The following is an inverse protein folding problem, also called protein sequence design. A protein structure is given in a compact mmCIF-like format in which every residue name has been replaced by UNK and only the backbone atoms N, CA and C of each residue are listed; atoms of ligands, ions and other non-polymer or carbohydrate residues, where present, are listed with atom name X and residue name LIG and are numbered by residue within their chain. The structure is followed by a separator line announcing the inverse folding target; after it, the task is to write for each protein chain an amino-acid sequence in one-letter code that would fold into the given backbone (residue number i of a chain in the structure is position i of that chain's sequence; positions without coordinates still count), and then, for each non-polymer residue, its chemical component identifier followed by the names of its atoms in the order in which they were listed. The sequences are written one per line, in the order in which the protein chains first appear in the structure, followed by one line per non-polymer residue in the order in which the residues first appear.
data_IF_902848060384
#
_entry.id   IF_902848060384
#
_cell.length_a   1.000
_cell.length_b   1.000
_cell.length_c   1.000
_cell.angle_alpha   90.00
_cell.angle_beta   90.00
_cell.angle_gamma   90.00
#
_symmetry.space_group_name_H-M   'P 1'
#
loop_
_entity.id
_entity.type
_entity.pdbx_description
1 polymer ?
#
# COMPACT_ATOMS: atom_id res chain seq x y z
N UNK A 1 3.57 -2.44 -9.70
CA UNK A 1 4.58 -1.88 -8.94
C UNK A 1 5.93 -1.78 -9.50
N UNK A 2 6.21 -2.58 -10.47
CA UNK A 2 7.55 -2.70 -11.16
C UNK A 2 7.80 -1.57 -12.00
N UNK A 3 6.42 -1.66 -12.51
CA UNK A 3 6.46 -0.40 -13.19
C UNK A 3 6.31 1.40 -12.48
N UNK A 4 6.56 1.28 -11.65
CA UNK A 4 6.36 2.59 -10.52
C UNK A 4 8.31 2.86 -10.21
N UNK A 5 8.74 1.33 -9.77
CA UNK A 5 9.90 1.74 -9.70
C UNK A 5 10.94 1.92 -10.95
N UNK A 6 10.76 1.08 -12.13
CA UNK A 6 10.93 1.91 -13.57
C UNK A 6 11.52 3.21 -13.22
N UNK A 7 10.48 3.61 -13.08
CA UNK A 7 10.43 5.45 -13.59
C UNK A 7 11.09 5.93 -12.57
N UNK A 8 10.91 5.46 -11.09
CA UNK A 8 12.03 6.52 -9.99
C UNK A 8 13.41 6.09 -10.58
N UNK A 9 13.85 4.84 -10.95
CA UNK A 9 15.04 4.46 -10.47
C UNK A 9 16.06 4.32 -12.19
N UNK A 10 15.31 4.30 -12.89
CA UNK A 10 15.42 4.74 -14.59
C UNK A 10 15.13 6.02 -14.99
N UNK A 11 14.11 6.33 -15.84
CA UNK A 11 13.55 7.51 -16.38
C UNK A 11 13.64 8.42 -15.27
N UNK A 12 13.36 8.31 -13.75
CA UNK A 12 13.90 10.20 -13.83
C UNK A 12 15.48 10.70 -12.93
N UNK A 13 15.88 9.35 -12.65
CA UNK A 13 17.96 9.49 -12.41
C UNK A 13 18.41 9.50 -14.12
N UNK A 14 17.06 9.40 -15.50
CA UNK A 14 18.27 9.72 -16.83
C UNK A 14 17.57 11.17 -17.22
N UNK A 15 17.60 11.86 -16.32
CA UNK A 15 17.26 13.45 -16.31
C UNK A 15 16.34 13.95 -17.52
N UNK A 16 15.05 13.29 -18.11
CA UNK A 16 14.21 13.64 -19.21
C UNK A 16 13.81 14.70 -19.07
N UNK A 17 14.23 15.29 -20.06
CA UNK A 17 13.78 16.52 -20.02
C UNK A 17 12.44 16.80 -20.48
N UNK A 18 11.29 17.91 -19.66
CA UNK A 18 10.26 18.53 -19.58
C UNK A 18 9.83 18.41 -21.20
N UNK A 19 8.49 17.72 -21.27
CA UNK A 19 7.66 17.98 -22.76
C UNK A 19 8.14 17.74 -23.38
N UNK A 20 9.11 16.31 -23.27
CA UNK A 20 9.06 15.50 -24.54
C UNK A 20 8.22 14.27 -24.62
N UNK A 21 8.43 13.36 -25.50
CA UNK A 21 6.91 12.41 -25.54
C UNK A 21 7.52 11.06 -24.92
N UNK A 22 8.52 11.34 -24.51
CA UNK A 22 9.19 9.87 -23.42
C UNK A 22 8.70 10.87 -21.79
N UNK A 23 8.77 11.98 -21.48
CA UNK A 23 8.31 12.19 -20.61
C UNK A 23 6.60 12.01 -19.88
N UNK A 24 6.19 12.94 -21.53
CA UNK A 24 4.51 12.49 -21.07
C UNK A 24 4.26 11.02 -21.21
N UNK A 25 4.47 9.89 -21.96
CA UNK A 25 4.60 8.16 -21.63
C UNK A 25 5.04 7.67 -20.35
N UNK A 26 6.18 8.23 -19.85
CA UNK A 26 6.71 7.95 -18.66
C UNK A 26 5.51 8.34 -17.62
N UNK A 27 5.14 9.59 -17.65
CA UNK A 27 3.36 9.90 -16.99
C UNK A 27 2.77 9.42 -17.13
N UNK A 28 2.18 9.01 -17.72
CA UNK A 28 1.22 8.03 -18.62
C UNK A 28 0.90 7.12 -17.78
N UNK A 29 2.56 6.14 -18.09
CA UNK A 29 2.79 4.92 -17.04
C UNK A 29 2.49 4.78 -15.62
N UNK A 30 3.04 6.76 -14.93
CA UNK A 30 3.01 6.30 -13.74
C UNK A 30 1.34 6.62 -13.47
N UNK A 31 0.89 7.43 -13.55
CA UNK A 31 -0.59 7.71 -13.68
C UNK A 31 -1.48 6.48 -13.08
N UNK A 32 -1.25 5.04 -14.19
CA UNK A 32 -1.62 4.26 -14.01
C UNK A 32 -1.22 3.18 -12.89
N UNK A 33 0.53 3.72 -12.81
CA UNK A 33 0.59 2.47 -12.01
C UNK A 33 0.56 2.89 -9.92
N UNK A 34 0.60 4.35 -10.14
CA UNK A 34 0.09 4.68 -8.99
C UNK A 34 -1.00 4.15 -8.11
N UNK A 35 -2.05 4.11 -9.21
CA UNK A 35 -3.44 2.87 -8.18
C UNK A 35 -3.19 1.77 -7.92
N UNK A 36 -2.13 1.07 -8.31
CA UNK A 36 -1.85 -0.47 -8.38
C UNK A 36 -1.69 -0.73 -6.71
N UNK A 37 -0.95 -0.19 -5.83
CA UNK A 37 -0.85 -0.24 -4.47
C UNK A 37 -2.48 -0.08 -3.70
N UNK A 38 -3.27 0.99 -4.09
CA UNK A 38 -4.58 1.55 -3.68
C UNK A 38 -5.46 0.02 -3.98
N UNK A 39 -5.38 -0.18 -5.65
CA UNK A 39 -6.14 -1.67 -5.62
C UNK A 39 -5.47 -2.78 -5.15
N UNK A 40 -4.48 -3.37 -4.56
CA UNK A 40 -4.19 -3.92 -4.19
C UNK A 40 -4.98 -4.15 -2.10
N UNK A 41 -4.63 -2.88 -1.46
CA UNK A 41 -5.48 -2.68 -0.32
C UNK A 41 -6.89 -3.08 -0.40
N UNK A 42 -7.07 -2.65 -1.92
CA UNK A 42 -8.85 -2.58 -1.97
C UNK A 42 -9.26 -4.31 -1.88
N UNK A 43 -8.29 -4.71 -2.85
CA UNK A 43 -8.95 -6.30 -2.87
C UNK A 43 -8.37 -6.85 -2.04
N UNK A 44 -7.37 -6.66 -1.12
CA UNK A 44 -7.37 -7.24 0.49
C UNK A 44 -8.20 -7.21 1.26
N UNK A 45 -8.79 -5.67 1.54
CA UNK A 45 -9.93 -5.30 2.17
C UNK A 45 -11.16 -6.21 2.03
N UNK A 46 -11.40 -6.52 0.95
CA UNK A 46 -12.80 -7.07 0.23
C UNK A 46 -12.67 -8.60 0.98
N UNK A 47 -11.46 -9.36 0.90
CA UNK A 47 -11.43 -10.47 1.04
C UNK A 47 -11.10 -11.13 2.07
N UNK A 48 -10.75 -9.73 3.09
CA UNK A 48 -10.28 -9.91 4.71
C UNK A 48 -11.46 -9.43 5.56
N UNK A 49 -12.31 -8.70 5.13
CA UNK A 49 -13.48 -8.21 5.92
C UNK A 49 -13.94 -9.36 6.66
N UNK A 50 -14.28 -10.59 6.35
CA UNK A 50 -15.01 -11.45 6.59
C UNK A 50 -14.16 -12.39 7.51
N UNK A 51 -13.14 -12.36 7.16
CA UNK A 51 -12.00 -13.68 7.48
C UNK A 51 -11.50 -12.87 8.86
N UNK A 52 -10.72 -14.51 9.24
CA UNK A 52 -9.98 -14.20 10.68
C UNK A 52 -8.66 -14.05 10.37
N UNK A 53 -7.88 -13.16 10.14
CA UNK A 53 -6.29 -13.17 10.02
C UNK A 53 -5.33 -14.19 10.79
N UNK A 54 -4.86 -15.48 9.70
CA UNK A 54 -4.30 -16.00 10.22
C UNK A 54 -2.42 -15.69 10.85
N UNK A 55 -2.24 -15.32 12.30
CA UNK A 55 -0.79 -15.36 12.34
C UNK A 55 0.38 -16.14 11.78
N UNK A 56 0.30 -17.45 11.47
CA UNK A 56 0.98 -17.97 10.73
C UNK A 56 1.38 -17.51 9.11
N UNK A 57 0.13 -17.10 8.33
CA UNK A 57 0.20 -16.21 7.23
C UNK A 57 0.98 -14.99 7.24
N UNK A 58 0.83 -13.90 8.33
CA UNK A 58 1.42 -13.00 8.32
C UNK A 58 2.86 -13.21 8.66
N UNK A 59 3.09 -13.79 10.11
CA UNK A 59 4.90 -14.88 10.12
C UNK A 59 5.61 -15.14 8.76
N UNK A 60 4.95 -15.85 7.87
CA UNK A 60 5.50 -16.44 6.83
C UNK A 60 5.90 -15.47 5.91
N UNK A 61 4.91 -14.02 5.52
CA UNK A 61 5.23 -12.96 4.95
C UNK A 61 6.17 -12.21 5.22
N UNK A 62 6.18 -12.03 6.36
CA UNK A 62 7.79 -11.67 7.20
C UNK A 62 8.70 -12.08 7.08
N UNK A 63 8.88 -13.42 7.64
CA UNK A 63 10.03 -14.43 7.08
C UNK A 63 10.63 -14.43 5.94
N UNK A 64 9.90 -13.95 4.56
CA UNK A 64 10.07 -13.87 3.43
C UNK A 64 10.62 -12.47 3.01
N UNK A 65 10.14 -12.03 3.92
CA UNK A 65 10.49 -10.21 3.30
C UNK A 65 12.06 -10.52 3.63
N UNK A 66 12.25 -10.94 5.43
CA UNK A 66 13.63 -10.99 6.01
C UNK A 66 14.72 -11.52 4.62
N UNK A 67 13.97 -12.98 4.68
CA UNK A 67 15.14 -13.86 3.60
C UNK A 67 15.70 -12.74 2.67
N UNK A 68 14.38 -12.10 1.74
CA UNK A 68 14.90 -11.44 0.59
C UNK A 68 16.07 -10.33 1.20
N UNK A 69 15.91 -9.41 1.68
CA UNK A 69 16.55 -8.32 2.52
C UNK A 69 17.75 -8.39 2.74
N UNK A 70 18.09 -9.74 3.46
CA UNK A 70 18.96 -10.39 4.46
C UNK A 70 19.84 -10.75 3.10
N UNK A 71 19.38 -11.99 2.49
CA UNK A 71 19.75 -12.73 1.79
C UNK A 71 20.59 -11.82 0.63
N UNK A 72 19.60 -10.87 -0.26
CA UNK A 72 20.08 -9.91 -1.32
C UNK A 72 21.43 -9.57 -1.02
N UNK A 73 21.16 -8.60 0.43
CA UNK A 73 22.63 -7.56 0.89
C UNK A 73 23.88 -8.57 1.36
N UNK A 74 23.78 -9.51 1.78
CA UNK A 74 24.81 -10.83 1.90
C UNK A 74 25.18 -11.16 0.57
N UNK A 75 24.89 -11.37 -0.70
CA UNK A 75 24.72 -11.95 -1.78
C UNK A 75 25.43 -10.51 -2.45
N UNK A 76 25.33 -9.37 -2.25
CA UNK A 76 25.66 -7.94 -2.75
C UNK A 76 27.48 -7.97 -2.47
N UNK A 77 27.04 -8.16 -0.47
CA UNK A 77 28.81 -8.12 -0.63
C UNK A 77 29.56 -9.08 -0.52
N UNK A 78 29.25 -10.15 -0.79
CA UNK A 78 29.97 -11.54 -1.94
C UNK A 78 30.91 -11.38 -3.21
N UNK A 79 29.76 -10.17 -3.95
CA UNK A 79 30.02 -9.74 -5.25
C UNK A 79 31.15 -8.52 -5.26
N UNK A 80 32.07 -8.82 -5.68
CA UNK A 80 33.01 -7.45 -5.53
C UNK A 80 32.87 -6.68 -6.82
N UNK A 81 31.80 -6.28 -7.45
CA UNK A 81 31.57 -5.64 -8.89
C UNK A 81 30.29 -4.86 -7.87
N UNK A 82 30.12 -4.95 -6.61
CA UNK A 82 29.19 -4.09 -6.09
C UNK A 82 29.23 -3.30 -5.55
N UNK A 83 30.49 -3.62 -4.97
CA UNK A 83 31.14 -2.42 -4.27
C UNK A 83 30.35 -2.20 -2.48
N UNK A 84 29.81 -2.88 -2.59
CA UNK A 84 29.14 -2.96 -0.92
C UNK A 84 29.95 -3.82 0.25
N UNK A 85 30.34 -2.78 1.23
CA UNK A 85 31.47 -3.68 2.35
C UNK A 85 30.42 -3.56 2.83
N UNK A 86 30.55 -5.08 3.72
CA UNK A 86 29.66 -5.71 5.16
C UNK A 86 29.72 -4.37 6.34
N UNK A 87 28.80 -4.19 6.43
CA UNK A 87 28.49 -3.74 7.99
C UNK A 87 27.51 -4.29 8.92
N UNK A 88 27.85 -4.51 9.86
CA UNK A 88 26.71 -5.05 11.36
C UNK A 88 25.51 -3.99 11.51
N UNK A 89 25.92 -2.70 11.36
CA UNK A 89 24.68 -2.04 11.39
C UNK A 89 24.17 -2.18 9.89
N UNK A 90 24.54 -2.05 8.98
CA UNK A 90 23.34 -2.61 7.86
C UNK A 90 22.65 -3.91 7.65
N UNK A 91 23.36 -4.68 8.71
CA UNK A 91 22.77 -6.38 8.33
C UNK A 91 21.57 -6.51 9.61
N UNK A 92 21.96 -5.15 10.86
CA UNK A 92 20.51 -5.51 11.47
C UNK A 92 19.64 -4.50 10.91
N UNK A 93 19.92 -3.51 10.56
CA UNK A 93 18.94 -2.71 9.60
C UNK A 93 18.12 -3.69 8.86
N UNK A 94 18.83 -4.59 7.70
CA UNK A 94 18.11 -5.34 6.64
C UNK A 94 17.08 -6.24 7.65
N UNK A 95 17.65 -6.90 9.01
CA UNK A 95 17.22 -7.65 9.64
C UNK A 95 15.55 -6.77 10.75
N UNK A 96 15.63 -5.34 10.56
CA UNK A 96 14.35 -4.79 11.13
C UNK A 96 13.72 -4.15 9.97
N UNK A 97 13.44 -4.88 8.89
CA UNK A 97 12.43 -4.07 7.73
C UNK A 97 11.33 -2.75 7.86
N UNK A 98 10.78 -3.21 9.04
CA UNK A 98 9.26 -2.78 9.26
C UNK A 98 9.71 -1.62 10.33
N UNK A 99 10.76 -2.11 11.56
CA UNK A 99 11.30 -0.90 12.24
C UNK A 99 12.28 0.63 11.49
N UNK A 100 12.79 0.07 10.49
CA UNK A 100 13.74 0.93 9.65
C UNK A 100 12.91 1.28 8.26
N UNK A 101 11.98 1.51 8.56
CA UNK A 101 10.99 1.70 7.42
C UNK A 101 11.64 1.26 5.80
N UNK A 102 11.86 0.67 5.25
CA UNK A 102 12.91 0.23 4.78
C UNK A 102 12.03 -0.64 3.36
N UNK A 103 10.81 -0.81 3.48
CA UNK A 103 10.11 -0.87 2.79
C UNK A 103 8.46 -1.19 3.21
N UNK A 104 8.39 0.96 3.04
CA UNK A 104 7.07 1.53 3.76
C UNK A 104 6.20 0.87 3.15
N UNK A 105 5.26 -0.13 2.19
CA UNK A 105 4.25 -0.84 1.72
C UNK A 105 4.12 -1.87 2.66
N UNK A 106 5.25 -2.76 2.82
CA UNK A 106 5.37 -3.73 3.55
C UNK A 106 4.82 -3.69 4.90
N UNK A 107 5.54 -2.32 5.57
CA UNK A 107 5.70 -1.80 7.01
C UNK A 107 3.82 -1.77 7.05
N UNK A 108 3.34 -0.55 5.62
CA UNK A 108 1.78 0.04 6.14
C UNK A 108 1.32 -1.47 6.21
N UNK A 109 0.99 -2.59 5.38
CA UNK A 109 0.26 -3.44 4.96
C UNK A 109 0.44 -4.56 6.21
N UNK A 110 1.37 -4.95 7.07
CA UNK A 110 1.80 -6.02 8.23
C UNK A 110 1.00 -5.03 9.09
N UNK A 111 0.80 -3.82 9.50
CA UNK A 111 0.23 -3.31 10.49
C UNK A 111 -0.83 -2.99 10.31
N UNK A 112 -1.51 -2.88 9.30
CA UNK A 112 -3.08 -2.88 8.45
C UNK A 112 -3.19 -4.72 9.13
N UNK A 113 -2.60 -5.78 8.95
CA UNK A 113 -2.99 -6.44 8.82
C UNK A 113 -3.48 -7.01 10.57
N UNK A 114 -2.30 -6.44 11.30
CA UNK A 114 -2.75 -6.60 12.44
C UNK A 114 -3.84 -5.61 13.40
N UNK A 115 -4.40 -4.88 12.72
CA UNK A 115 -5.55 -3.78 13.02
C UNK A 115 -6.82 -4.88 12.61
N UNK A 116 -6.78 -5.18 11.36
CA UNK A 116 -7.85 -5.99 10.79
C UNK A 116 -8.75 -6.51 11.65
N UNK A 117 -8.29 -7.27 12.75
CA UNK A 117 -9.61 -7.55 13.66
C UNK A 117 -10.15 -7.22 14.80
N UNK A 118 -9.08 -5.86 14.90
CA UNK A 118 -9.87 -4.63 15.54
C UNK A 118 -10.88 -4.12 14.59
N UNK A 119 -10.85 -3.74 13.04
CA UNK A 119 -11.32 -3.02 12.14
C UNK A 119 -12.46 -3.74 12.09
N UNK A 120 -12.71 -5.08 11.69
CA UNK A 120 -13.87 -5.65 11.34
C UNK A 120 -14.75 -5.94 13.07
N UNK A 121 -14.61 -6.12 13.71
CA UNK A 121 -14.91 -5.92 15.14
C UNK A 121 -15.47 -4.22 15.28
N UNK A 122 -15.15 -3.61 14.95
CA UNK A 122 -15.34 -1.90 14.80
C UNK A 122 -16.61 -2.34 13.84
N UNK A 123 -16.47 -2.24 12.50
CA UNK A 123 -17.49 -2.22 11.05
C UNK A 123 -18.39 -2.99 11.48
N UNK A 124 -18.13 -4.52 12.50
CA UNK A 124 -19.12 -5.39 12.18
C UNK A 124 -20.29 -4.54 13.55
N UNK A 125 -19.98 -3.59 14.22
CA UNK A 125 -20.67 -3.17 15.60
C UNK A 125 -21.55 -2.25 14.96
N UNK A 126 -21.46 -1.54 13.69
CA UNK A 126 -21.97 -0.66 13.37
C UNK A 126 -23.31 -0.53 11.98
N UNK A 127 -24.20 -0.13 12.35
CA UNK A 127 -25.48 -0.11 11.34
C UNK A 127 -25.08 1.09 10.28
N UNK A 128 -25.41 0.37 8.89
CA UNK A 128 -25.41 0.63 7.27
C UNK A 128 -25.31 2.45 7.31
N UNK A 129 -26.24 2.90 7.92
CA UNK A 129 -26.48 4.50 8.30
C UNK A 129 -24.92 4.96 8.99
N UNK A 130 -24.41 4.62 9.93
CA UNK A 130 -23.50 4.96 10.76
C UNK A 130 -21.83 4.63 10.21
N UNK A 131 -22.03 3.39 8.71
CA UNK A 131 -21.05 3.33 8.47
C UNK A 131 -20.75 3.89 7.41
N UNK A 132 -21.68 4.38 6.37
CA UNK A 132 -21.74 5.13 5.55
C UNK A 132 -21.19 6.80 6.06
N UNK A 133 -22.02 7.24 7.44
CA UNK A 133 -21.71 8.38 7.89
C UNK A 133 -19.60 8.42 8.19
N UNK A 134 -19.27 7.34 8.87
CA UNK A 134 -17.92 7.17 9.01
C UNK A 134 -17.04 7.23 7.73
N UNK A 135 -17.35 6.42 6.71
CA UNK A 135 -16.83 6.61 5.39
C UNK A 135 -16.56 7.97 4.60
N UNK A 136 -17.70 8.95 4.88
CA UNK A 136 -17.59 9.66 4.43
C UNK A 136 -16.83 11.09 5.08
N UNK A 137 -16.81 10.94 6.31
CA UNK A 137 -15.73 11.84 7.46
C UNK A 137 -14.83 10.90 7.12
N UNK A 138 -14.47 9.53 6.77
CA UNK A 138 -12.90 9.69 6.73
C UNK A 138 -12.21 10.02 5.41
N UNK A 139 -13.34 9.94 3.84
CA UNK A 139 -13.02 10.36 2.92
C UNK A 139 -12.69 11.74 2.84
N UNK A 140 -13.71 12.68 3.86
CA UNK A 140 -13.50 14.18 4.01
C UNK A 140 -12.08 14.69 4.60
N UNK A 141 -11.80 13.80 5.97
CA UNK A 141 -10.49 14.03 6.79
C UNK A 141 -9.10 13.33 5.84
N UNK A 142 -9.33 12.38 4.96
CA UNK A 142 -7.97 11.51 4.64
C UNK A 142 -7.76 11.88 2.62
N UNK A 143 -8.86 12.51 2.25
CA UNK A 143 -8.88 12.42 0.88
C UNK A 143 -9.37 14.04 0.37
N UNK A 144 -10.45 15.06 0.65
CA UNK A 144 -11.02 15.81 0.09
C UNK A 144 -9.61 17.08 1.23
N UNK A 145 -9.62 17.49 2.42
CA UNK A 145 -8.59 18.12 2.99
C UNK A 145 -7.23 18.14 2.54
N UNK A 146 -6.33 17.15 2.10
CA UNK A 146 -5.08 16.86 1.93
C UNK A 146 -5.14 17.25 0.70
N UNK A 147 -6.10 17.03 0.05
CA UNK A 147 -5.84 17.48 -1.56
C UNK A 147 -6.34 19.54 -1.57
N UNK A 148 -6.98 19.64 -0.94
CA UNK A 148 -7.45 20.76 -0.83
C UNK A 148 -5.94 22.01 -0.30
N UNK A 149 -5.55 20.93 1.04
CA UNK A 149 -4.55 21.66 1.92
C UNK A 149 -3.41 21.67 0.89
N UNK A 150 -3.09 23.49 0.82
CA UNK A 150 -1.79 23.66 -0.05
C UNK A 150 -0.42 23.64 0.71
N UNK A 151 -1.04 23.67 1.97
CA UNK A 151 0.13 23.88 3.24
C UNK A 151 0.61 22.63 3.92
N UNK A 152 0.52 21.57 3.14
CA UNK A 152 1.29 20.72 4.07
C UNK A 152 0.23 19.15 4.00
N UNK A 153 0.98 18.48 4.39
CA UNK A 153 0.08 16.93 4.85
C UNK A 153 -0.08 17.02 6.42
N UNK A 154 -0.82 17.63 7.09
CA UNK A 154 -1.46 18.17 8.13
C UNK A 154 -1.87 17.22 9.08
N UNK A 155 -2.49 15.37 7.93
CA UNK A 155 -2.79 14.09 8.19
C UNK A 155 -1.85 13.09 8.27
N UNK A 156 -0.61 13.39 8.00
CA UNK A 156 0.02 12.33 7.69
C UNK A 156 -0.55 11.35 6.71
N UNK A 157 -0.94 11.95 5.76
CA UNK A 157 -1.63 10.91 4.68
C UNK A 157 -0.67 10.55 3.57
N UNK A 158 0.37 11.56 3.61
CA UNK A 158 2.23 10.96 2.49
C UNK A 158 1.17 10.69 1.31
N UNK A 159 0.45 11.45 1.03
CA UNK A 159 -0.15 11.40 -0.72
C UNK A 159 -0.40 10.21 -0.58
N UNK A 160 -1.33 9.63 0.29
CA UNK A 160 -1.68 8.21 0.39
C UNK A 160 -0.96 6.69 0.41
N UNK A 161 0.66 7.01 0.93
CA UNK A 161 1.36 6.31 1.50
C UNK A 161 1.43 6.21 2.81
N UNK A 162 0.11 5.90 3.49
CA UNK A 162 0.72 5.72 4.38
C UNK A 162 -0.49 4.75 5.38
N UNK A 163 -0.48 4.26 6.50
CA UNK A 163 -1.07 3.33 7.21
C UNK A 163 -2.78 3.62 7.25
N UNK A 164 -2.97 5.07 7.71
CA UNK A 164 -4.41 6.12 7.97
C UNK A 164 -5.03 6.09 6.37
N UNK A 165 -4.82 6.04 5.58
CA UNK A 165 -4.89 5.52 3.85
C UNK A 165 -5.06 4.23 3.87
N UNK A 166 -4.71 3.14 4.41
CA UNK A 166 -4.61 2.03 4.03
C UNK A 166 -5.68 1.68 4.98
N UNK A 167 -6.25 2.03 6.41
CA UNK A 167 -7.19 1.53 6.74
C UNK A 167 -8.72 2.52 6.20
N UNK A 168 -8.64 3.45 5.55
CA UNK A 168 -9.44 4.46 4.54
C UNK A 168 -9.96 3.32 3.67
N UNK A 169 -9.19 2.53 2.59
CA UNK A 169 -9.56 2.08 1.90
C UNK A 169 -9.84 0.42 1.92
N UNK A 170 -9.45 0.14 3.21
CA UNK A 170 -10.16 -1.03 4.06
C UNK A 170 -11.34 -1.11 4.16
N UNK A 171 -12.19 0.13 4.96
CA UNK A 171 -12.80 0.25 5.07
C UNK A 171 -14.17 0.36 4.06
N UNK A 172 -13.68 1.19 3.04
CA UNK A 172 -14.20 1.42 1.69
C UNK A 172 -14.71 0.00 0.79
N UNK A 173 -13.66 -0.88 1.05
CA UNK A 173 -13.47 -2.36 0.41
C UNK A 173 -14.71 -3.42 1.58
N UNK A 174 -14.53 -3.17 2.79
CA UNK A 174 -15.75 -3.75 3.80
C UNK A 174 -16.95 -3.00 3.61
N UNK A 175 -17.01 -2.02 3.23
CA UNK A 175 -18.25 -1.66 2.98
C UNK A 175 -18.93 -1.89 1.72
N UNK A 176 -18.06 -2.09 0.35
CA UNK A 176 -18.72 -2.74 -0.75
C UNK A 176 -18.96 -4.01 -0.59
N UNK A 177 -18.19 -5.03 0.18
CA UNK A 177 -18.51 -6.31 0.85
C UNK A 177 -19.41 -6.63 1.56
N UNK A 178 -20.10 -5.78 2.07
CA UNK A 178 -20.85 -5.67 3.01
C UNK A 178 -22.47 -5.69 2.77
N UNK A 179 -22.32 -4.64 1.93
CA UNK A 179 -23.57 -3.86 0.86
C UNK A 179 -23.44 -3.34 -0.87
N UNK A 180 -23.62 -4.92 -1.09
CA UNK A 180 -23.74 -5.03 -2.81
C UNK A 180 -24.67 -4.29 -3.57
N UNK A 181 -24.32 -3.38 -3.77
CA UNK A 181 -24.63 -2.48 -4.74
C UNK A 181 -26.12 -3.44 -5.27
N UNK A 182 -27.33 -3.66 -5.16
CA UNK A 182 -27.98 -4.45 -5.30
C UNK A 182 -29.01 -3.79 -6.82
N UNK A 183 -28.80 -4.29 -7.58
CA UNK A 183 -29.02 -4.53 -9.21
C UNK A 183 -28.57 -3.39 -10.05
N UNK A 184 -27.43 -4.00 -10.89
CA UNK A 184 -27.65 -3.07 -12.14
C UNK A 184 -27.65 -4.17 -13.33
N UNK A 185 -27.98 -4.27 -14.26
CA UNK A 185 -28.22 -5.61 -15.42
C UNK A 185 -26.41 -5.02 -15.63
N UNK A 186 -25.27 -5.20 -15.64
CA UNK A 186 -24.23 -5.28 -16.19
C UNK A 186 -23.61 -6.52 -16.67
N UNK A 187 -24.00 -7.30 -17.17
CA UNK A 187 -23.61 -8.42 -17.90
C UNK A 187 -22.10 -9.04 -17.60
N UNK A 188 -21.50 -7.42 -17.11
CA UNK A 188 -19.58 -7.71 -17.37
C UNK A 188 -19.17 -7.91 -16.13
N UNK A 189 -19.81 -8.26 -14.98
CA UNK A 189 -19.45 -8.61 -13.55
C UNK A 189 -19.58 -9.77 -13.42
N UNK A 190 -19.46 -10.93 -14.23
CA UNK A 190 -19.69 -12.25 -13.88
C UNK A 190 -18.24 -13.06 -14.57
N UNK A 191 -17.03 -12.26 -15.60
CA UNK A 191 -16.30 -13.19 -16.14
C UNK A 191 -15.16 -12.80 -15.35
N UNK A 192 -14.75 -12.29 -14.01
CA UNK A 192 -13.50 -12.53 -13.47
C UNK A 192 -13.72 -13.81 -12.36
#
# INVERSE_FOLDING_TARGET
VVLLHLRQYGIYKAEVELHTPIYWMASLVRSFSVVAVNCYVLISGYFLCDQVVKKRKLLSQWIQVEMYSVGIYLVLCIIPKAEVAFSAKTLVRQMLPILTDQYWFFTCYILLMLLVPFLNKFINALSQAEFQKCLALLLVLFSVIPTINVFGDSFGTNGGYSLLWFIVLYSIAAYVRRYPLKNRKYGLGYLL
#
